data_IF_678617769905
#
_entry.id   IF_678617769905
#
_cell.length_a   1.000
_cell.length_b   1.000
_cell.length_c   1.000
_cell.angle_alpha   90.00
_cell.angle_beta   90.00
_cell.angle_gamma   90.00
#
_symmetry.space_group_name_H-M   'P 1'
#
loop_
_entity.id
_entity.type
_entity.pdbx_description
1 polymer ?
#
# COMPACT_ATOMS: atom_id res chain seq x y z
N UNK A 1 13.83 51.18 9.89
CA UNK A 1 12.66 50.52 8.41
C UNK A 1 13.37 49.13 8.96
N UNK A 2 12.73 48.10 9.79
CA UNK A 2 12.66 46.49 10.03
C UNK A 2 12.66 45.84 8.52
N UNK A 3 13.40 45.56 8.40
CA UNK A 3 13.75 44.42 7.30
C UNK A 3 13.01 43.13 7.94
N UNK A 4 11.71 43.03 8.11
CA UNK A 4 11.17 41.82 8.07
C UNK A 4 11.73 40.45 7.61
N UNK A 5 12.97 39.72 7.37
CA UNK A 5 13.27 38.56 6.60
C UNK A 5 12.18 37.82 6.90
N UNK A 6 11.86 37.29 5.92
CA UNK A 6 11.24 36.04 6.05
C UNK A 6 11.70 34.76 6.19
N UNK A 7 11.10 34.25 6.95
CA UNK A 7 11.94 32.86 7.72
C UNK A 7 11.12 31.82 6.72
N UNK A 8 12.81 31.63 5.73
CA UNK A 8 11.89 30.25 4.86
C UNK A 8 12.00 28.59 5.87
N UNK A 9 11.29 28.95 6.93
CA UNK A 9 11.32 27.64 7.30
C UNK A 9 11.00 26.56 6.45
N UNK A 10 12.05 25.58 5.67
CA UNK A 10 11.62 24.49 4.93
C UNK A 10 10.13 24.07 5.70
N UNK A 11 9.44 23.68 4.59
CA UNK A 11 8.40 22.92 4.97
C UNK A 11 8.57 21.05 5.52
N UNK A 12 7.67 20.81 5.97
CA UNK A 12 8.54 19.54 6.95
C UNK A 12 7.50 18.55 6.31
N UNK A 13 8.76 17.64 6.23
CA UNK A 13 8.35 16.70 5.12
C UNK A 13 7.70 15.20 5.86
N UNK A 14 6.29 14.90 5.74
CA UNK A 14 5.60 13.47 5.24
C UNK A 14 6.04 12.08 4.75
N UNK A 15 6.77 11.63 5.46
CA UNK A 15 7.13 9.98 4.69
C UNK A 15 6.61 9.23 5.00
N UNK A 16 5.69 8.83 5.90
CA UNK A 16 4.11 7.67 5.62
C UNK A 16 3.25 8.30 6.60
N UNK A 17 2.18 7.98 6.17
CA UNK A 17 0.91 7.56 6.69
C UNK A 17 0.82 6.15 6.88
N UNK A 18 0.21 5.55 8.55
CA UNK A 18 -0.32 4.51 8.57
C UNK A 18 -1.87 4.42 8.66
N UNK A 19 -2.28 3.24 7.67
CA UNK A 19 -3.93 3.03 7.30
C UNK A 19 -4.25 1.77 7.91
N UNK A 20 -5.40 1.89 8.12
CA UNK A 20 -5.86 0.53 8.02
C UNK A 20 -6.99 0.15 7.14
N UNK A 21 -7.05 -0.94 6.31
CA UNK A 21 -8.37 -1.07 5.51
C UNK A 21 -9.58 -1.36 6.50
N UNK A 22 -10.02 -0.21 5.57
CA UNK A 22 -11.88 -0.45 6.17
C UNK A 22 -12.76 -0.60 4.78
N UNK A 23 -13.68 -1.48 4.73
CA UNK A 23 -13.73 -2.05 3.35
C UNK A 23 -12.85 -2.27 2.15
N UNK A 24 -13.35 -1.05 1.18
CA UNK A 24 -12.04 -0.61 -0.07
C UNK A 24 -11.52 -0.11 0.19
N UNK A 25 -11.67 0.79 1.26
CA UNK A 25 -10.87 2.24 1.45
C UNK A 25 -9.40 1.98 2.48
N UNK A 26 -8.56 2.81 2.43
CA UNK A 26 -7.31 2.77 3.41
C UNK A 26 -7.79 3.78 4.54
N UNK A 27 -7.89 3.98 5.43
CA UNK A 27 -8.19 5.29 6.34
C UNK A 27 -6.95 5.49 7.36
N UNK A 28 -6.58 6.18 7.69
CA UNK A 28 -5.82 6.97 9.16
C UNK A 28 -5.63 8.39 9.25
N UNK A 29 -4.71 9.22 9.73
CA UNK A 29 -4.52 10.07 10.42
C UNK A 29 -3.41 10.62 10.31
N UNK A 30 -3.33 11.82 9.76
CA UNK A 30 -1.84 13.12 9.79
C UNK A 30 -1.79 13.27 11.01
N UNK A 31 -0.88 13.55 11.81
CA UNK A 31 -0.76 14.39 12.91
C UNK A 31 0.56 15.34 12.96
N UNK A 32 0.08 16.57 13.16
CA UNK A 32 0.99 17.76 12.83
C UNK A 32 1.19 18.96 14.64
N UNK A 33 1.51 18.15 15.38
CA UNK A 33 1.91 18.68 16.69
C UNK A 33 0.35 18.66 17.15
N UNK A 34 -0.53 19.55 17.80
CA UNK A 34 -2.23 19.20 18.23
C UNK A 34 -3.11 19.33 17.37
N UNK A 35 -2.97 19.14 15.48
CA UNK A 35 -3.63 19.35 14.77
C UNK A 35 -3.85 17.96 14.09
N UNK A 36 -4.67 17.25 14.31
CA UNK A 36 -5.03 15.93 13.59
C UNK A 36 -5.99 15.86 12.42
N UNK A 37 -5.52 15.57 10.53
CA UNK A 37 -6.41 15.69 10.12
C UNK A 37 -6.83 14.05 9.71
N UNK A 38 -8.02 13.70 9.36
CA UNK A 38 -8.53 12.05 8.46
C UNK A 38 -7.84 12.05 7.26
N UNK A 39 -7.47 10.97 7.25
CA UNK A 39 -6.98 11.05 5.72
C UNK A 39 -7.23 9.69 5.65
N UNK A 40 -8.22 9.57 3.95
CA UNK A 40 -8.58 8.21 3.18
C UNK A 40 -8.16 8.18 1.60
N UNK A 41 -7.78 7.27 1.44
CA UNK A 41 -7.50 6.78 0.34
C UNK A 41 -8.30 6.01 -0.13
N UNK A 42 -8.96 6.11 -1.51
CA UNK A 42 -10.62 5.33 -1.93
C UNK A 42 -9.78 4.83 -3.57
N UNK A 43 -9.50 3.43 -3.52
CA UNK A 43 -9.06 2.65 -5.42
C UNK A 43 -10.14 2.21 -5.39
N UNK A 44 -10.33 3.27 -6.36
CA UNK A 44 -11.14 2.90 -7.92
C UNK A 44 -10.94 1.83 -9.07
N UNK A 45 -9.68 1.59 -9.25
CA UNK A 45 -9.07 0.30 -9.96
C UNK A 45 -7.86 -0.16 -9.70
N UNK A 46 -7.53 -1.03 -10.18
CA UNK A 46 -6.08 -1.93 -9.62
C UNK A 46 -5.49 -2.14 -11.23
N UNK A 47 -4.42 -2.08 -11.17
CA UNK A 47 -3.59 -3.12 -12.62
C UNK A 47 -2.21 -3.49 -11.83
N UNK A 48 -1.67 -4.25 -12.79
CA UNK A 48 0.24 -4.24 -12.88
C UNK A 48 1.09 -3.51 -13.89
N UNK A 49 1.70 -2.83 -13.35
CA UNK A 49 2.58 -2.10 -13.87
C UNK A 49 3.71 -2.04 -13.56
N UNK A 50 5.04 -2.22 -14.60
CA UNK A 50 6.08 -2.85 -13.99
C UNK A 50 6.57 -4.12 -13.38
N UNK A 51 5.54 -4.82 -13.29
CA UNK A 51 5.82 -6.02 -12.02
C UNK A 51 4.83 -5.74 -10.85
N UNK A 52 4.57 -4.47 -10.49
CA UNK A 52 4.08 -3.72 -9.12
C UNK A 52 2.80 -3.84 -9.70
N UNK A 53 1.99 -4.11 -7.98
CA UNK A 53 0.12 -3.91 -8.14
C UNK A 53 0.27 -2.18 -8.17
N UNK A 54 -0.61 -1.67 -8.99
CA UNK A 54 -0.69 0.11 -8.64
C UNK A 54 -2.17 0.16 -8.60
N UNK A 55 -2.46 0.45 -7.29
CA UNK A 55 -3.88 1.06 -7.43
C UNK A 55 -4.13 3.20 -8.10
N UNK A 56 -5.16 2.73 -8.82
CA UNK A 56 -5.67 4.29 -9.13
C UNK A 56 -6.71 4.31 -8.00
N UNK A 57 -6.93 5.74 -7.16
CA UNK A 57 -8.24 6.22 -6.32
C UNK A 57 -8.17 7.38 -6.06
N UNK A 58 -8.70 7.86 -4.91
CA UNK A 58 -8.92 9.01 -4.97
C UNK A 58 -8.74 9.65 -3.15
N UNK A 59 -7.78 10.46 -3.04
CA UNK A 59 -7.19 10.85 -1.35
C UNK A 59 -8.18 11.94 -1.28
N UNK A 60 -8.44 11.86 0.02
CA UNK A 60 -9.44 12.85 0.65
C UNK A 60 -8.90 12.86 2.31
N UNK A 61 -8.80 14.80 2.30
CA UNK A 61 -7.82 15.08 3.51
C UNK A 61 -9.04 15.98 4.07
N UNK A 62 -9.52 15.26 5.60
CA UNK A 62 -10.48 16.08 6.04
C UNK A 62 -9.51 16.83 7.86
N UNK A 63 -9.20 18.04 7.49
CA UNK A 63 -8.80 18.70 8.68
C UNK A 63 -10.14 18.87 9.57
N UNK A 64 -9.30 19.10 11.31
CA UNK A 64 -10.62 19.15 12.36
C UNK A 64 -11.73 19.83 12.52
N UNK A 65 -11.63 20.81 11.99
CA UNK A 65 -12.52 22.28 12.02
C UNK A 65 -12.66 22.58 10.66
N UNK A 66 -12.16 21.91 9.27
CA UNK A 66 -12.33 21.96 7.88
C UNK A 66 -13.08 21.53 7.22
N UNK A 67 -12.98 22.14 5.73
CA UNK A 67 -13.83 21.14 4.42
C UNK A 67 -13.12 19.79 4.62
N UNK A 68 -13.42 18.99 4.24
CA UNK A 68 -12.98 17.90 3.21
C UNK A 68 -12.26 18.34 1.66
N UNK A 69 -11.18 17.99 1.63
CA UNK A 69 -10.17 18.25 0.31
C UNK A 69 -9.94 17.06 -0.32
N UNK A 70 -10.14 16.66 -1.86
CA UNK A 70 -9.57 15.44 -2.34
C UNK A 70 -8.65 16.01 -3.35
N UNK A 71 -8.05 14.75 -4.12
CA UNK A 71 -7.33 14.55 -5.41
C UNK A 71 -7.79 13.05 -5.86
N UNK A 72 -8.05 13.53 -7.01
CA UNK A 72 -8.27 12.34 -7.93
C UNK A 72 -7.40 11.72 -8.72
N UNK A 73 -7.53 10.40 -9.16
CA UNK A 73 -6.57 9.95 -9.91
C UNK A 73 -5.04 10.14 -9.15
N UNK A 74 -4.98 9.77 -8.06
CA UNK A 74 -4.02 9.32 -7.16
C UNK A 74 -3.60 8.08 -7.35
N UNK A 75 -2.18 7.66 -8.00
CA UNK A 75 -1.43 6.32 -7.98
C UNK A 75 -0.87 5.64 -6.93
N UNK A 76 -1.44 4.62 -6.16
CA UNK A 76 -0.50 4.09 -4.76
C UNK A 76 0.27 2.69 -5.43
N UNK A 77 1.67 2.47 -5.49
CA UNK A 77 2.70 1.66 -6.35
C UNK A 77 3.04 1.06 -5.47
N UNK A 78 2.52 -0.79 -4.85
CA UNK A 78 2.99 -1.49 -3.95
C UNK A 78 4.18 -1.28 -4.34
N UNK A 79 5.16 -0.62 -2.94
CA UNK A 79 6.60 -1.27 -3.20
C UNK A 79 7.35 -2.62 -2.21
N UNK A 80 6.35 -3.13 -1.27
CA UNK A 80 6.78 -4.39 -0.15
C UNK A 80 5.42 -4.69 0.07
N UNK A 81 6.07 -5.95 0.67
CA UNK A 81 4.37 -6.47 1.50
C UNK A 81 5.29 -7.34 2.46
N UNK A 82 4.46 -7.49 3.69
CA UNK A 82 5.07 -8.31 4.70
C UNK A 82 3.67 -9.26 5.07
N UNK A 83 4.10 -10.80 5.03
CA UNK A 83 3.12 -11.49 5.71
C UNK A 83 2.45 -11.13 6.82
N UNK A 84 1.54 -12.44 6.83
CA UNK A 84 0.79 -12.12 8.31
C UNK A 84 0.90 -13.59 9.05
N UNK A 85 0.91 -13.68 10.02
CA UNK A 85 0.89 -14.92 11.00
C UNK A 85 -0.30 -15.95 10.96
N UNK A 86 -1.33 -15.21 10.84
CA UNK A 86 -2.28 -15.86 10.68
C UNK A 86 -2.89 -16.89 9.87
N UNK A 87 -3.67 -17.53 9.44
CA UNK A 87 -3.98 -18.47 8.18
C UNK A 87 -4.89 -17.29 6.82
N UNK A 88 -4.22 -17.79 6.15
CA UNK A 88 -4.89 -16.79 4.83
C UNK A 88 -6.43 -17.04 4.81
N UNK A 89 -6.58 -15.93 4.17
CA UNK A 89 -8.28 -16.07 3.66
C UNK A 89 -8.53 -17.14 2.93
N UNK A 90 -9.70 -17.69 2.57
CA UNK A 90 -9.97 -18.76 1.89
C UNK A 90 -10.16 -17.81 0.33
N UNK A 91 -9.91 -18.82 -0.89
CA UNK A 91 -10.10 -18.07 -1.87
C UNK A 91 -11.60 -17.66 -2.28
N UNK A 92 -11.92 -16.43 -2.99
CA UNK A 92 -13.29 -16.03 -2.92
C UNK A 92 -13.62 -16.74 -4.42
N UNK A 93 -15.13 -16.81 -4.29
CA UNK A 93 -16.10 -17.66 -5.05
C UNK A 93 -15.71 -17.16 -6.21
N UNK A 94 -15.77 -16.13 -6.37
CA UNK A 94 -15.44 -15.10 -7.75
C UNK A 94 -14.23 -14.06 -7.30
N UNK A 95 -13.38 -14.15 -8.65
CA UNK A 95 -12.53 -12.95 -9.02
C UNK A 95 -12.74 -12.05 -10.17
N UNK A 96 -12.90 -11.11 -9.81
CA UNK A 96 -13.04 -9.88 -11.48
C UNK A 96 -12.05 -10.15 -12.46
N UNK A 97 -12.82 -10.28 -14.07
CA UNK A 97 -12.14 -10.65 -14.56
C UNK A 97 -10.40 -9.97 -15.38
N UNK A 98 -10.01 -8.58 -14.51
CA UNK A 98 -9.18 -7.77 -14.53
C UNK A 98 -7.98 -8.46 -13.48
N UNK A 99 -8.44 -9.60 -12.07
CA UNK A 99 -7.65 -9.25 -11.26
C UNK A 99 -7.52 -11.18 -11.31
N UNK A 100 -7.87 -11.95 -12.14
CA UNK A 100 -7.59 -13.30 -12.45
C UNK A 100 -5.78 -13.28 -13.25
N UNK A 101 -5.34 -13.26 -12.18
CA UNK A 101 -3.73 -13.07 -12.46
C UNK A 101 -3.02 -15.01 -12.97
N UNK A 102 -2.44 -15.28 -13.29
CA UNK A 102 -2.10 -16.67 -13.22
C UNK A 102 -1.03 -16.31 -11.37
N UNK A 103 -1.66 -17.32 -10.71
CA UNK A 103 -1.31 -17.74 -9.61
C UNK A 103 0.36 -18.51 -9.55
N UNK A 104 1.36 -18.09 -8.87
CA UNK A 104 2.20 -18.79 -8.87
C UNK A 104 2.20 -20.50 -8.74
N UNK A 105 2.37 -21.28 -9.51
CA UNK A 105 1.95 -22.66 -9.03
C UNK A 105 2.84 -23.10 -7.47
N UNK A 106 2.04 -23.62 -6.62
CA UNK A 106 2.53 -24.32 -5.88
C UNK A 106 4.37 -25.42 -5.93
N UNK A 107 4.90 -24.70 -5.24
CA UNK A 107 5.65 -25.59 -5.80
C UNK A 107 6.67 -26.32 -4.63
N UNK A 108 6.30 -27.56 -4.85
CA UNK A 108 6.32 -29.24 -3.98
C UNK A 108 7.56 -29.38 -3.55
N UNK A 109 8.35 -28.43 -3.69
CA UNK A 109 9.63 -28.54 -3.40
C UNK A 109 10.60 -27.95 -2.57
N UNK A 110 9.68 -26.36 -2.23
CA UNK A 110 10.12 -25.60 -1.57
C UNK A 110 9.59 -25.83 0.29
N UNK A 111 10.08 -25.27 1.29
CA UNK A 111 9.51 -24.63 2.11
C UNK A 111 8.45 -24.18 2.26
N UNK A 112 7.44 -24.28 3.22
CA UNK A 112 6.31 -23.61 3.13
C UNK A 112 6.94 -22.24 3.76
N UNK A 113 6.61 -20.91 3.17
CA UNK A 113 7.18 -20.06 3.66
C UNK A 113 5.65 -18.90 3.05
N UNK A 114 5.93 -17.68 3.39
CA UNK A 114 4.81 -16.77 3.36
C UNK A 114 4.87 -16.62 1.52
N UNK A 115 5.76 -16.60 0.91
CA UNK A 115 6.10 -17.08 -0.42
C UNK A 115 5.31 -17.77 -1.28
N UNK A 116 5.55 -19.02 -0.71
CA UNK A 116 5.71 -20.87 -1.10
C UNK A 116 4.53 -21.17 -0.51
N UNK A 117 3.69 -21.23 0.81
CA UNK A 117 2.56 -21.65 1.75
C UNK A 117 1.24 -21.51 0.76
N UNK A 118 0.41 -22.56 0.42
CA UNK A 118 -1.08 -22.12 0.31
C UNK A 118 -2.19 -21.29 1.49
N UNK A 119 -1.26 -20.93 2.56
CA UNK A 119 -1.67 -20.03 3.81
C UNK A 119 -1.13 -19.05 3.96
N UNK A 120 -0.33 -18.34 3.19
CA UNK A 120 0.30 -17.91 3.15
C UNK A 120 -0.14 -16.17 2.39
N UNK A 121 -0.64 -14.73 3.73
CA UNK A 121 -1.26 -13.86 3.06
C UNK A 121 -0.38 -12.46 3.38
N UNK A 122 -0.75 -11.33 3.14
CA UNK A 122 -0.33 -9.93 3.24
C UNK A 122 -0.70 -9.50 4.68
N UNK A 123 -0.33 -9.41 5.86
CA UNK A 123 -0.58 -8.49 6.53
C UNK A 123 -0.58 -7.04 6.21
N UNK A 124 0.84 -6.83 5.90
CA UNK A 124 1.11 -5.11 5.84
C UNK A 124 1.28 -5.12 3.90
N UNK A 125 1.20 -4.01 3.56
CA UNK A 125 1.27 -3.88 1.95
C UNK A 125 1.94 -2.10 1.87
N UNK A 126 3.26 -2.20 1.59
CA UNK A 126 3.43 -0.56 1.41
C UNK A 126 3.31 0.04 0.26
N UNK A 127 2.40 1.47 0.15
CA UNK A 127 1.98 1.97 -1.46
C UNK A 127 3.23 3.01 -1.38
N UNK A 128 3.81 3.31 -2.55
CA UNK A 128 4.22 4.85 -2.70
C UNK A 128 3.11 5.46 -3.64
N UNK A 129 2.64 6.87 -2.95
CA UNK A 129 1.64 7.41 -3.26
C UNK A 129 2.30 8.12 -4.49
N UNK A 130 1.38 8.35 -5.42
CA UNK A 130 2.23 9.87 -6.41
C UNK A 130 2.26 11.01 -5.74
N UNK A 131 2.67 11.90 -6.47
CA UNK A 131 3.27 13.50 -6.12
C UNK A 131 1.80 13.82 -5.32
N UNK A 132 1.72 14.51 -3.79
CA UNK A 132 0.82 15.14 -3.52
C UNK A 132 0.91 16.40 -3.26
N UNK A 133 0.04 17.72 -3.58
CA UNK A 133 0.22 18.38 -2.87
C UNK A 133 -0.24 18.90 -1.36
N UNK A 134 0.20 18.94 -0.75
CA UNK A 134 -0.25 19.40 0.94
C UNK A 134 -0.99 20.54 0.99
N UNK A 135 -0.62 21.75 0.30
CA UNK A 135 -1.48 22.96 0.80
C UNK A 135 -2.44 22.56 -0.23
N UNK A 136 -2.86 22.14 -1.14
CA UNK A 136 -4.28 22.06 -1.86
C UNK A 136 -4.88 20.98 -1.09
N UNK A 137 -4.44 20.04 -0.34
CA UNK A 137 -5.10 19.34 0.58
C UNK A 137 -5.38 19.96 2.27
N UNK A 138 -4.66 20.75 2.26
CA UNK A 138 -4.81 21.88 3.66
C UNK A 138 -3.84 21.24 4.35
N UNK A 139 -3.00 20.52 4.25
CA UNK A 139 -2.09 20.35 4.98
C UNK A 139 -0.64 20.79 5.01
N UNK A 140 -0.14 21.44 6.07
CA UNK A 140 0.95 21.99 6.10
C UNK A 140 2.34 21.79 6.14
N UNK A 141 2.69 20.25 5.12
CA UNK A 141 3.08 19.53 4.94
C UNK A 141 3.67 18.94 3.87
N UNK A 142 5.15 18.85 3.49
CA UNK A 142 5.40 18.60 2.23
C UNK A 142 4.74 16.71 1.46
N UNK A 143 3.95 16.46 1.00
CA UNK A 143 3.30 15.99 0.59
C UNK A 143 3.75 15.00 -0.50
N UNK A 144 5.09 15.23 -0.72
CA UNK A 144 5.03 15.20 -2.81
C UNK A 144 5.84 13.29 -2.43
N UNK A 145 6.15 12.71 -1.39
CA UNK A 145 7.00 11.62 -1.35
C UNK A 145 6.04 11.08 -0.16
N UNK A 146 5.20 10.51 0.02
CA UNK A 146 4.41 9.90 1.15
C UNK A 146 4.12 8.46 0.53
N UNK A 147 4.65 7.76 1.48
CA UNK A 147 4.20 5.97 1.80
C UNK A 147 3.33 5.64 2.84
N UNK A 148 2.02 4.63 1.98
CA UNK A 148 1.33 4.29 3.10
C UNK A 148 1.82 2.88 3.50
N UNK A 149 1.69 2.75 4.56
CA UNK A 149 1.81 1.68 5.91
C UNK A 149 0.00 0.95 5.77
N UNK A 150 0.11 0.42 4.89
CA UNK A 150 -1.64 -0.79 5.01
C UNK A 150 -1.33 -1.91 5.55
N UNK A 151 -2.10 -1.32 6.73
CA UNK A 151 -2.92 -2.88 7.87
C UNK A 151 -3.88 -3.22 7.25
N UNK A 152 -3.97 -5.12 6.39
CA UNK A 152 -4.81 -5.75 6.22
C UNK A 152 -5.11 -6.48 7.75
N UNK A 153 -6.31 -6.33 8.39
CA UNK A 153 -6.68 -6.74 9.17
C UNK A 153 -8.76 -6.44 8.88
N UNK A 154 -8.85 -7.71 7.92
CA UNK A 154 -10.34 -7.87 7.50
C UNK A 154 -11.40 -8.21 8.21
N UNK A 155 -12.62 -7.10 8.69
CA UNK A 155 -13.91 -7.81 9.49
C UNK A 155 -14.87 -7.56 8.67
N UNK A 156 -15.02 -7.75 7.37
CA UNK A 156 -15.79 -8.31 6.07
C UNK A 156 -15.10 -9.08 5.52
N UNK A 157 -16.21 -9.56 4.47
CA UNK A 157 -16.35 -10.38 3.32
C UNK A 157 -15.51 -9.76 2.12
N UNK A 158 -15.62 -8.41 1.71
CA UNK A 158 -15.18 -7.53 1.03
C UNK A 158 -14.02 -7.64 1.07
N UNK A 159 -13.33 -7.17 2.16
CA UNK A 159 -11.54 -7.17 3.07
C UNK A 159 -11.29 -8.42 3.26
N UNK A 160 -12.05 -9.49 3.45
CA UNK A 160 -11.05 -10.84 2.93
C UNK A 160 -10.95 -11.33 1.45
N UNK A 161 -11.69 -10.56 0.71
CA UNK A 161 -11.65 -10.38 -0.83
C UNK A 161 -10.44 -10.29 -1.16
N UNK A 162 -10.57 -8.97 -0.70
CA UNK A 162 -8.97 -8.05 -1.03
C UNK A 162 -8.00 -8.33 -0.67
N UNK A 163 -7.97 -8.64 0.64
CA UNK A 163 -6.96 -9.62 1.41
C UNK A 163 -5.81 -10.60 0.29
N UNK A 164 -7.09 -11.74 -0.05
CA UNK A 164 -6.53 -12.70 -0.69
C UNK A 164 -6.14 -12.22 -2.11
N UNK A 165 -6.51 -11.26 -2.71
CA UNK A 165 -6.54 -10.64 -4.06
C UNK A 165 -4.69 -9.86 -3.94
N UNK A 166 -4.78 -8.97 -2.84
CA UNK A 166 -3.32 -8.38 -2.92
C UNK A 166 -2.19 -9.19 -2.32
N UNK A 167 -2.45 -10.59 -1.69
CA UNK A 167 -1.77 -11.59 -1.50
C UNK A 167 -1.42 -12.32 -2.78
N UNK A 168 -1.99 -12.54 -3.90
CA UNK A 168 -2.09 -13.41 -5.02
C UNK A 168 -0.95 -12.17 -5.83
N UNK A 169 -1.31 -10.95 -5.98
CA UNK A 169 -0.92 -10.35 -6.31
C UNK A 169 0.99 -9.95 -6.24
N UNK A 170 1.15 -9.95 -4.77
CA UNK A 170 2.44 -9.51 -4.27
C UNK A 170 3.20 -10.71 -4.26
N UNK A 171 2.28 -12.43 -3.97
CA UNK A 171 3.08 -13.09 -4.48
C UNK A 171 3.88 -13.32 -5.83
N UNK A 172 2.88 -13.21 -6.87
CA UNK A 172 2.93 -12.88 -8.50
C UNK A 172 4.00 -12.06 -8.64
N UNK A 173 4.47 -11.15 -8.34
CA UNK A 173 5.63 -9.91 -8.43
C UNK A 173 6.86 -10.11 -7.78
N UNK A 174 7.05 -11.48 -6.85
CA UNK A 174 7.99 -11.69 -6.39
C UNK A 174 8.72 -13.33 -7.17
N UNK A 175 8.55 -13.05 -7.92
CA UNK A 175 9.75 -14.52 -8.48
C UNK A 175 10.97 -14.15 -8.27
N UNK A 176 11.30 -14.14 -7.36
CA UNK A 176 12.41 -14.21 -6.62
C UNK A 176 13.43 -15.42 -7.28
N UNK A 177 14.47 -15.26 -8.58
CA UNK A 177 15.14 -16.70 -8.98
C UNK A 177 16.37 -16.77 -7.47
N UNK A 178 15.99 -17.83 -6.54
CA UNK A 178 16.81 -18.06 -4.96
C UNK A 178 17.59 -18.78 -5.88
N UNK A 179 18.00 -19.37 -7.33
CA UNK A 179 19.31 -19.76 -7.73
C UNK A 179 20.16 -19.16 -8.65
N UNK A 180 20.61 -18.09 -8.26
CA UNK A 180 22.12 -18.02 -8.57
C UNK A 180 23.09 -17.80 -8.32
N UNK A 181 23.05 -18.39 -6.99
CA UNK A 181 23.82 -18.33 -5.28
C UNK A 181 24.23 -19.80 -5.07
N UNK A 182 23.85 -20.66 -5.93
CA UNK A 182 24.21 -21.86 -5.58
C UNK A 182 25.08 -22.74 -6.29
N UNK A 183 25.05 -22.10 -8.19
CA UNK A 183 26.02 -22.72 -8.95
C UNK A 183 27.26 -22.04 -8.72
N UNK A 184 27.68 -21.20 -7.69
CA UNK A 184 29.40 -20.75 -7.45
C UNK A 184 29.86 -21.72 -6.32
N UNK A 185 29.01 -22.55 -6.11
CA UNK A 185 29.37 -23.19 -4.51
C UNK A 185 29.53 -24.96 -4.69
N UNK A 186 28.92 -25.51 -6.01
CA UNK A 186 29.65 -27.11 -6.46
C UNK A 186 30.64 -26.86 -7.81
N UNK A 187 31.73 -26.32 -7.61
CA UNK A 187 32.93 -26.71 -7.91
C UNK A 187 33.15 -28.43 -8.15
N UNK A 188 32.80 -28.85 -9.41
CA UNK A 188 33.52 -29.82 -9.55
C UNK A 188 33.59 -30.26 -11.29
#
# INVERSE_FOLDING_TARGET
MFNTGKSTTASRKLHSIHVLQDDKNFSGKIETGRIGYKFTFSPSSAAISDGKLVLTGVVTVKAPAGASRKVENVQATCMASQGNIQNAPAKPASIGASLKHPLPAQQADKPLTDATDNLSSAGVIYFKLSKLDGRALGVALDMSSVQLNARLNPKSETERDLQWLYSAITAADNPKPYLDGLSLMLGK
#
